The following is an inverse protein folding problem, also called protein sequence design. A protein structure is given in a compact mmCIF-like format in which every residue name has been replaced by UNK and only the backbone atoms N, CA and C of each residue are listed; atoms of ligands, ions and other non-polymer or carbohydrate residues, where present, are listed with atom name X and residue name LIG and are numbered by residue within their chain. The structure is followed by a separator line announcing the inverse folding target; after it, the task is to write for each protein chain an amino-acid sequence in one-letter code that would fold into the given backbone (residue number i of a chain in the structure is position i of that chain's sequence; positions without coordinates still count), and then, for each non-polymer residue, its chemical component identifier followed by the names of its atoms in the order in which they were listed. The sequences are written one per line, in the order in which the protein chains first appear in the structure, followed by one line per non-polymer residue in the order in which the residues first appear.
data_IF_946350043187
#
_entry.id   IF_946350043187
#
_cell.length_a   1.000
_cell.length_b   1.000
_cell.length_c   1.000
_cell.angle_alpha   90.00
_cell.angle_beta   90.00
_cell.angle_gamma   90.00
#
_symmetry.space_group_name_H-M   'P 1'
#
loop_
_entity.id
_entity.type
_entity.pdbx_description
1 polymer ?
#
# COMPACT_ATOMS: atom_id res chain seq x y z
N UNK A 1 -18.38 9.05 -5.13
CA UNK A 1 -16.92 8.88 -4.94
C UNK A 1 -16.56 8.09 -5.70
N UNK A 2 -15.68 8.23 -7.06
CA UNK A 2 -15.49 7.27 -7.57
C UNK A 2 -13.55 6.93 -7.34
N UNK A 3 -13.27 5.90 -6.74
CA UNK A 3 -12.00 6.00 -6.53
C UNK A 3 -11.30 4.78 -7.26
N UNK A 4 -9.96 4.94 -7.73
CA UNK A 4 -8.90 4.00 -7.89
C UNK A 4 -7.61 3.51 -7.14
N UNK A 5 -7.69 2.25 -6.70
CA UNK A 5 -7.15 1.42 -6.48
C UNK A 5 -6.02 0.71 -6.60
N UNK A 6 -4.77 0.53 -6.08
CA UNK A 6 -3.43 0.56 -7.00
C UNK A 6 -2.88 -0.17 -5.90
N UNK A 7 -2.35 -1.57 -6.00
CA UNK A 7 -1.91 -2.41 -5.21
C UNK A 7 -0.63 -3.15 -5.94
N UNK A 8 0.18 -2.97 -6.24
CA UNK A 8 1.49 -3.39 -6.97
C UNK A 8 2.29 -4.36 -6.40
N UNK A 9 2.13 -6.03 -7.23
CA UNK A 9 2.83 -7.27 -6.22
C UNK A 9 4.05 -7.24 -7.01
N UNK A 10 4.87 -8.67 -6.41
CA UNK A 10 6.11 -8.62 -7.68
C UNK A 10 5.79 -8.73 -8.86
N UNK A 11 5.04 -9.88 -9.03
CA UNK A 11 4.62 -10.18 -10.54
C UNK A 11 3.31 -9.90 -11.31
N UNK A 12 2.82 -9.05 -10.37
CA UNK A 12 1.00 -8.53 -10.80
C UNK A 12 1.28 -6.88 -10.28
N UNK A 13 -0.04 -6.20 -10.62
CA UNK A 13 -0.38 -5.23 -10.16
C UNK A 13 -1.72 -5.46 -10.61
N UNK A 14 -2.52 -5.45 -8.64
CA UNK A 14 -3.98 -5.22 -9.03
C UNK A 14 -4.29 -3.80 -8.74
N UNK A 15 -6.05 -3.50 -9.87
CA UNK A 15 -6.03 -2.69 -10.11
C UNK A 15 -7.85 -2.76 -9.25
N UNK A 16 -8.56 -1.93 -8.75
CA UNK A 16 -10.13 -2.02 -8.40
C UNK A 16 -10.38 -0.25 -9.02
N UNK A 17 -11.53 -0.48 -9.43
CA UNK A 17 -12.16 0.58 -9.11
C UNK A 17 -13.36 1.07 -8.48
N UNK A 18 -13.70 1.35 -7.12
CA UNK A 18 -14.72 1.83 -6.85
C UNK A 18 -15.56 2.90 -6.62
N UNK A 19 -17.10 2.75 -6.91
CA UNK A 19 -17.98 4.11 -6.43
C UNK A 19 -18.64 3.62 -4.87
N UNK A 20 -18.21 4.61 -4.22
CA UNK A 20 -18.57 4.97 -2.59
C UNK A 20 -18.11 2.83 -2.02
N UNK A 21 -18.87 2.30 -2.08
CA UNK A 21 -18.49 0.71 -1.23
C UNK A 21 -18.71 -0.34 -2.43
N UNK A 22 -18.95 0.47 -3.42
CA UNK A 22 -19.23 -0.92 -4.50
C UNK A 22 -18.26 -0.67 -5.61
N UNK A 23 -17.59 -1.89 -5.35
CA UNK A 23 -16.57 -2.12 -6.68
C UNK A 23 -17.48 -2.68 -7.86
N UNK A 24 -16.65 -1.47 -9.45
CA UNK A 24 -17.38 -1.30 -10.46
C UNK A 24 -16.29 -2.46 -10.91
N UNK A 25 -15.21 -2.07 -11.05
CA UNK A 25 -14.30 -3.06 -11.87
C UNK A 25 -12.88 -3.66 -10.87
N UNK A 26 -12.25 -4.83 -11.27
CA UNK A 26 -11.08 -5.28 -10.23
C UNK A 26 -10.22 -6.28 -11.36
N UNK A 27 -9.31 -6.02 -11.26
CA UNK A 27 -8.55 -6.59 -12.75
C UNK A 27 -6.51 -6.49 -11.96
N UNK A 28 -6.23 -8.08 -12.57
CA UNK A 28 -4.93 -8.78 -12.15
C UNK A 28 -4.30 -8.50 -13.37
N UNK A 29 -3.59 -6.68 -13.35
CA UNK A 29 -2.58 -6.79 -14.07
C UNK A 29 -1.83 -7.92 -14.13
N UNK A 30 -1.04 -9.05 -14.56
CA UNK A 30 -0.10 -10.04 -14.68
C UNK A 30 1.35 -9.02 -15.76
N UNK A 31 2.45 -8.93 -15.36
CA UNK A 31 3.77 -8.74 -15.62
C UNK A 31 4.59 -9.73 -16.20
N UNK A 32 5.28 -9.77 -17.08
CA UNK A 32 6.04 -10.42 -18.04
C UNK A 32 7.44 -10.70 -17.19
N UNK A 33 7.50 -12.01 -16.45
CA UNK A 33 8.42 -11.92 -15.75
C UNK A 33 10.21 -12.03 -16.65
N UNK A 34 10.39 -11.93 -17.52
CA UNK A 34 11.22 -11.76 -18.71
C UNK A 34 11.37 -10.52 -19.13
N UNK A 35 10.54 -9.67 -18.83
CA UNK A 35 10.66 -7.88 -18.73
C UNK A 35 10.93 -7.47 -17.70
N UNK A 36 10.19 -8.27 -16.49
CA UNK A 36 10.75 -7.53 -15.21
C UNK A 36 11.92 -7.78 -14.91
N UNK A 37 12.50 -9.08 -15.46
CA UNK A 37 14.19 -9.23 -14.97
C UNK A 37 15.28 -8.04 -16.22
N UNK A 38 14.55 -7.44 -17.03
CA UNK A 38 15.09 -6.96 -17.62
C UNK A 38 15.71 -5.07 -16.44
N UNK A 39 15.08 -5.44 -15.93
CA UNK A 39 15.28 -3.77 -14.74
C UNK A 39 16.21 -3.92 -13.55
N UNK A 40 16.76 -3.10 -13.49
CA UNK A 40 18.19 -3.67 -12.34
C UNK A 40 17.15 -3.15 -11.03
N UNK A 41 16.00 -2.16 -11.20
CA UNK A 41 15.66 -1.43 -10.06
C UNK A 41 13.75 -1.49 -10.30
N UNK A 42 13.55 -2.07 -8.99
CA UNK A 42 12.08 -2.38 -9.17
C UNK A 42 11.59 -0.95 -9.45
N UNK A 43 12.06 0.55 -9.12
CA UNK A 43 11.60 1.73 -10.20
C UNK A 43 11.40 2.09 -11.20
N UNK A 44 12.56 1.33 -11.86
CA UNK A 44 12.46 1.62 -13.26
C UNK A 44 12.01 1.36 -14.48
N UNK A 45 10.69 -0.20 -13.17
CA UNK A 45 9.29 -0.59 -13.87
C UNK A 45 8.42 0.57 -14.03
N UNK A 46 8.73 1.07 -13.27
CA UNK A 46 7.51 2.60 -13.55
C UNK A 46 6.31 2.84 -14.69
N UNK A 47 7.13 2.88 -15.72
CA UNK A 47 6.48 3.34 -17.41
C UNK A 47 5.69 2.34 -17.42
N UNK A 48 6.28 1.10 -17.37
CA UNK A 48 5.86 -0.16 -17.83
C UNK A 48 4.98 -0.30 -17.35
N UNK A 49 4.45 -0.46 -15.41
CA UNK A 49 3.52 -0.83 -15.32
C UNK A 49 2.59 0.23 -15.29
N UNK A 50 2.67 1.57 -15.52
CA UNK A 50 2.00 2.84 -15.68
C UNK A 50 1.16 1.86 -16.92
N UNK A 51 1.62 1.65 -17.94
CA UNK A 51 0.97 1.95 -19.56
C UNK A 51 0.02 0.75 -19.55
N UNK A 52 0.38 -0.57 -18.79
CA UNK A 52 -0.59 -1.63 -18.35
C UNK A 52 -1.64 -1.14 -17.65
N UNK A 53 -1.62 -0.52 -16.69
CA UNK A 53 -2.81 0.35 -15.94
C UNK A 53 -3.38 0.84 -16.61
N UNK A 54 -3.22 1.84 -17.16
CA UNK A 54 -3.60 2.31 -18.42
C UNK A 54 -4.41 1.94 -19.32
N UNK A 55 -4.24 0.91 -19.98
CA UNK A 55 -4.62 0.24 -20.92
C UNK A 55 -5.72 -0.68 -20.67
N UNK A 56 -5.44 -1.42 -19.02
CA UNK A 56 -6.53 -1.84 -18.64
C UNK A 56 -8.16 -1.11 -18.36
N UNK A 57 -7.26 0.30 -17.49
CA UNK A 57 -8.71 1.08 -17.43
C UNK A 57 -9.09 1.85 -18.61
N UNK A 58 -8.54 1.63 -19.60
CA UNK A 58 -9.09 2.03 -20.89
C UNK A 58 -10.07 0.77 -21.48
N UNK A 59 -9.69 -0.14 -21.59
CA UNK A 59 -10.18 -1.44 -21.67
C UNK A 59 -11.16 -1.69 -20.95
N UNK A 60 -11.84 -1.48 -19.93
CA UNK A 60 -12.91 -1.11 -19.02
C UNK A 60 -13.63 0.12 -18.76
N UNK A 61 -13.38 1.00 -19.92
CA UNK A 61 -14.14 2.25 -20.14
C UNK A 61 -13.91 3.25 -19.38
N UNK A 62 -12.82 3.24 -18.20
CA UNK A 62 -12.74 4.51 -17.23
C UNK A 62 -11.51 5.60 -18.12
N UNK A 63 -11.88 6.66 -17.64
CA UNK A 63 -10.50 7.48 -18.21
C UNK A 63 -9.79 8.52 -16.43
N UNK A 64 -8.97 8.90 -16.35
CA UNK A 64 -8.05 9.49 -14.91
C UNK A 64 -9.45 10.57 -14.68
N UNK A 65 -9.75 11.08 -15.90
CA UNK A 65 -11.08 12.08 -15.29
C UNK A 65 -12.27 11.23 -14.56
N UNK A 66 -12.34 9.80 -14.46
CA UNK A 66 -13.49 9.85 -13.85
C UNK A 66 -13.46 9.59 -12.13
N UNK A 67 -11.93 9.83 -11.86
CA UNK A 67 -11.62 9.53 -10.43
C UNK A 67 -11.77 10.97 -9.60
N UNK A 68 -12.16 10.44 -8.46
CA UNK A 68 -12.22 11.79 -7.02
C UNK A 68 -10.62 11.42 -6.68
N UNK A 69 -10.33 10.54 -6.56
CA UNK A 69 -9.33 10.24 -6.01
C UNK A 69 -8.53 8.93 -6.18
N UNK A 70 -7.13 9.04 -5.68
CA UNK A 70 -6.19 7.40 -6.08
C UNK A 70 -5.67 6.72 -5.06
N UNK A 71 -6.17 5.90 -4.34
CA UNK A 71 -5.57 5.26 -3.15
C UNK A 71 -4.47 4.07 -3.81
N UNK A 72 -3.84 4.11 -2.51
CA UNK A 72 -2.36 2.57 -3.05
C UNK A 72 -2.01 2.25 -1.89
N UNK A 73 -1.22 0.82 -1.95
CA UNK A 73 -0.80 0.63 -0.91
C UNK A 73 0.31 1.20 -0.44
N UNK A 74 0.61 1.32 0.89
CA UNK A 74 1.88 2.23 1.21
C UNK A 74 2.90 1.69 0.76
N UNK A 75 4.46 1.90 0.69
CA UNK A 75 5.35 1.50 0.35
C UNK A 75 6.22 1.29 1.75
N UNK A 76 7.82 1.17 1.47
CA UNK A 76 8.71 1.19 2.95
C UNK A 76 8.82 2.81 2.81
N UNK A 77 8.58 3.64 3.60
CA UNK A 77 8.84 4.95 3.71
C UNK A 77 9.63 4.92 5.35
N UNK A 78 9.91 5.88 5.98
CA UNK A 78 10.39 6.10 7.36
C UNK A 78 8.76 5.37 8.12
N UNK A 79 9.68 4.99 9.30
CA UNK A 79 8.51 4.57 10.26
C UNK A 79 7.18 5.96 10.52
N UNK A 80 6.13 5.61 10.20
CA UNK A 80 4.68 6.40 10.49
C UNK A 80 3.83 5.91 11.58
N UNK A 81 3.05 6.70 11.97
CA UNK A 81 1.76 5.84 12.79
C UNK A 81 0.60 4.99 11.92
N UNK A 82 -0.08 4.53 12.35
CA UNK A 82 -1.38 4.10 11.05
C UNK A 82 -2.21 4.87 10.39
N UNK A 83 -2.57 5.10 9.47
CA UNK A 83 -3.26 6.06 8.57
C UNK A 83 -3.75 6.10 7.34
N UNK A 84 -4.44 7.34 7.09
CA UNK A 84 -4.50 7.04 5.87
C UNK A 84 -3.52 8.97 5.28
N UNK A 85 -2.39 8.75 4.30
CA UNK A 85 -1.78 10.04 4.25
C UNK A 85 -1.77 9.97 2.53
N UNK A 86 -2.00 11.55 2.67
CA UNK A 86 -1.74 12.03 1.32
C UNK A 86 -0.13 12.02 0.61
N UNK A 87 -0.20 11.76 -0.56
CA UNK A 87 1.25 10.98 -1.19
C UNK A 87 1.69 12.90 -1.76
N UNK A 88 2.89 12.99 -1.02
CA UNK A 88 3.83 14.83 -1.37
C UNK A 88 5.34 14.08 -1.70
N UNK A 89 5.81 14.83 -2.23
CA UNK A 89 7.49 15.13 -3.02
C UNK A 89 8.19 13.82 -1.81
N UNK A 90 7.89 14.14 -0.69
CA UNK A 90 9.04 13.42 0.62
C UNK A 90 9.00 12.29 0.71
N UNK A 91 7.33 11.62 0.45
CA UNK A 91 7.30 9.79 0.30
C UNK A 91 7.35 9.65 -1.02
N UNK A 92 7.76 9.98 -2.22
CA UNK A 92 8.16 10.11 -3.55
C UNK A 92 9.68 9.89 -3.06
N UNK A 93 10.54 10.82 -2.68
CA UNK A 93 11.81 10.79 -2.41
C UNK A 93 12.29 9.89 -1.17
N UNK A 94 11.55 9.20 -0.93
CA UNK A 94 11.88 8.03 0.27
C UNK A 94 11.88 6.77 -0.13
N UNK A 95 10.53 6.37 -1.37
CA UNK A 95 10.32 5.47 -1.96
C UNK A 95 11.28 5.57 -3.08
N UNK A 96 12.22 6.18 -4.11
CA UNK A 96 13.16 6.90 -4.61
C UNK A 96 14.21 6.42 -4.36
N UNK A 97 14.68 6.64 -3.37
CA UNK A 97 15.81 6.43 -2.09
C UNK A 97 15.72 5.12 -1.77
N UNK A 98 15.03 4.15 -1.46
CA UNK A 98 14.40 3.01 -0.78
C UNK A 98 14.65 3.05 0.67
N UNK A 99 14.51 3.92 1.52
CA UNK A 99 15.21 4.16 2.62
C UNK A 99 15.13 3.30 3.68
N UNK A 100 14.46 2.43 3.37
CA UNK A 100 13.62 1.22 4.47
C UNK A 100 14.25 -0.05 3.29
N UNK A 101 14.25 -0.22 2.46
CA UNK A 101 14.78 -0.83 1.11
C UNK A 101 13.73 -1.10 0.31
N UNK A 102 13.99 -2.24 -0.51
CA UNK A 102 13.40 -2.07 -1.98
C UNK A 102 12.33 -3.35 -1.86
N UNK A 103 11.27 -2.72 -3.09
CA UNK A 103 9.93 -3.48 -2.74
C UNK A 103 9.05 -3.45 -3.92
N UNK A 104 8.42 -4.06 -4.47
CA UNK A 104 7.41 -3.76 -5.77
C UNK A 104 6.34 -3.14 -5.19
N UNK A 105 6.16 -2.52 -3.81
CA UNK A 105 5.19 -1.77 -3.09
C UNK A 105 5.37 -0.52 -3.12
N UNK A 106 6.90 0.08 -3.36
CA UNK A 106 7.16 1.24 -2.78
C UNK A 106 6.62 2.01 -4.39
N UNK A 107 6.49 1.16 -5.22
CA UNK A 107 5.59 1.90 -6.97
C UNK A 107 4.24 2.19 -6.57
N UNK A 108 3.44 1.77 -5.47
CA UNK A 108 2.43 1.91 -5.48
C UNK A 108 2.03 3.21 -5.23
N UNK A 109 2.55 3.96 -4.39
CA UNK A 109 2.25 5.56 -4.45
C UNK A 109 3.33 6.32 -5.47
N UNK A 110 3.71 5.79 -6.21
CA UNK A 110 4.69 6.39 -6.93
C UNK A 110 3.96 6.59 -8.49
N UNK A 111 3.13 5.21 -8.46
CA UNK A 111 2.37 5.33 -9.86
C UNK A 111 0.97 5.87 -9.48
N UNK A 112 0.65 6.24 -8.18
CA UNK A 112 -0.77 7.01 -7.82
C UNK A 112 -0.60 8.38 -8.00
N UNK A 113 0.71 8.99 -7.65
CA UNK A 113 0.91 10.28 -7.96
C UNK A 113 1.51 10.47 -9.38
N UNK A 114 2.10 9.95 -10.04
CA UNK A 114 2.09 9.99 -11.88
C UNK A 114 1.04 9.92 -12.79
N UNK A 115 -0.13 8.79 -12.05
CA UNK A 115 -1.40 8.97 -12.59
C UNK A 115 -2.65 10.09 -12.58
N UNK A 116 -2.43 10.27 -10.95
CA UNK A 116 -3.09 11.80 -10.32
C UNK A 116 -2.78 13.33 -10.74
N UNK A 117 -1.39 13.25 -10.47
CA UNK A 117 -0.77 14.97 -10.97
C UNK A 117 -1.31 15.05 -12.24
N UNK A 118 -1.21 14.32 -13.58
CA UNK A 118 -1.92 15.57 -14.65
C UNK A 118 -3.12 15.50 -14.80
N UNK A 119 -4.04 14.64 -13.66
CA UNK A 119 -5.42 14.64 -14.02
C UNK A 119 -5.68 15.79 -12.98
N UNK A 120 -5.00 16.19 -11.99
CA UNK A 120 -5.39 17.40 -10.66
C UNK A 120 -5.95 16.50 -9.81
N UNK A 121 -5.84 15.14 -9.50
CA UNK A 121 -6.33 13.89 -8.64
C UNK A 121 -5.40 13.95 -7.61
N UNK A 122 -5.93 13.89 -6.26
CA UNK A 122 -5.64 13.86 -4.80
C UNK A 122 -5.18 12.18 -5.12
N UNK A 123 -3.94 11.74 -4.89
CA UNK A 123 -3.26 10.48 -4.65
C UNK A 123 -2.78 10.18 -3.19
N UNK A 124 -2.80 8.75 -2.73
CA UNK A 124 -3.34 9.18 -0.85
C UNK A 124 -2.91 6.76 -1.10
N UNK A 125 -2.04 6.75 0.11
CA UNK A 125 -1.60 5.71 0.51
C UNK A 125 -2.02 5.51 1.74
N UNK A 126 -2.53 4.37 2.43
CA UNK A 126 -2.97 3.47 3.59
C UNK A 126 -2.47 2.23 4.69
N UNK A 127 -1.42 2.80 5.67
CA UNK A 127 -1.38 2.10 6.62
C UNK A 127 -0.32 0.92 6.00
N UNK A 128 0.71 1.34 5.15
CA UNK A 128 2.01 1.44 4.93
C UNK A 128 2.70 -0.16 6.01
N UNK A 129 3.51 -0.60 5.21
CA UNK A 129 4.39 -1.92 5.79
C UNK A 129 4.89 -1.67 6.99
N UNK A 130 5.32 -0.09 7.30
CA UNK A 130 6.24 0.35 7.90
C UNK A 130 5.20 0.88 9.41
N UNK A 131 4.37 1.22 9.05
CA UNK A 131 3.28 1.36 10.57
C UNK A 131 4.30 1.00 12.02
N UNK A 132 4.70 2.37 12.70
CA UNK A 132 5.38 1.62 13.90
C UNK A 132 4.25 2.53 14.82
N UNK A 133 4.07 1.59 15.88
CA UNK A 133 2.74 2.02 17.03
C UNK A 133 3.52 0.72 18.18
N UNK A 134 4.80 0.35 18.01
CA UNK A 134 5.49 -0.19 19.21
C UNK A 134 5.90 0.78 20.62
N UNK A 135 5.22 0.12 21.64
CA UNK A 135 5.76 0.49 22.74
C UNK A 135 7.19 0.12 22.85
N UNK A 136 7.82 1.28 23.70
CA UNK A 136 9.70 1.42 23.77
C UNK A 136 10.22 0.59 24.21
N UNK A 137 9.06 -0.79 25.19
CA UNK A 137 9.93 -1.61 25.88
C UNK A 137 9.59 -2.48 24.89
N UNK A 138 9.16 -2.83 23.95
CA UNK A 138 8.72 -3.80 22.85
C UNK A 138 10.52 -3.47 22.07
N UNK A 139 10.65 -2.53 21.95
CA UNK A 139 11.98 -2.15 20.78
C UNK A 139 13.23 -2.61 21.04
N UNK A 140 13.56 -3.36 22.62
CA UNK A 140 14.88 -3.69 23.35
C UNK A 140 14.74 -5.52 22.52
N UNK A 141 15.84 -5.09 21.96
CA UNK A 141 16.18 -6.66 21.31
C UNK A 141 16.91 -7.76 21.46
N UNK A 142 17.24 -7.26 22.66
CA UNK A 142 18.93 -8.23 23.67
C UNK A 142 19.91 -8.24 23.07
N UNK A 143 20.39 -7.13 21.84
CA UNK A 143 21.51 -7.00 21.47
C UNK A 143 22.06 -5.47 21.72
N UNK A 144 22.76 -5.18 22.55
CA UNK A 144 23.34 -3.61 22.24
C UNK A 144 23.31 -2.91 21.10
N UNK A 145 23.37 -1.73 20.44
CA UNK A 145 23.03 -1.27 18.52
C UNK A 145 22.31 -1.23 18.29
N UNK A 146 21.18 -2.64 18.32
CA UNK A 146 20.21 -3.09 17.75
C UNK A 146 18.72 -3.50 18.28
N UNK A 147 17.83 -2.50 17.12
CA UNK A 147 16.62 -2.60 17.99
C UNK A 147 15.80 -3.43 17.30
N UNK A 148 14.45 -3.96 17.76
CA UNK A 148 13.15 -4.09 16.89
C UNK A 148 12.58 -3.22 16.18
N UNK A 149 12.40 -3.46 15.04
CA UNK A 149 11.94 -2.59 13.79
C UNK A 149 10.51 -3.33 13.83
N UNK A 150 9.51 -2.43 13.22
CA UNK A 150 7.82 -2.49 13.19
C UNK A 150 7.77 -2.80 11.55
N UNK A 151 8.21 -4.40 10.89
CA UNK A 151 7.33 -4.01 9.75
C UNK A 151 6.80 -5.49 9.80
N UNK A 152 5.24 -5.04 9.35
CA UNK A 152 4.37 -5.90 8.94
C UNK A 152 2.82 -5.89 7.98
N UNK A 153 1.55 -6.71 7.65
CA UNK A 153 1.11 -6.46 7.16
C UNK A 153 -0.41 -5.16 7.97
N UNK A 154 0.27 -4.44 8.15
CA UNK A 154 -0.58 -3.40 8.69
C UNK A 154 -1.79 -2.85 8.63
N UNK A 155 -2.21 -2.61 7.08
CA UNK A 155 -3.15 -2.71 6.47
C UNK A 155 -4.26 -3.44 6.52
N UNK A 156 -3.66 -5.21 6.87
CA UNK A 156 -4.78 -6.17 6.37
C UNK A 156 -4.67 -6.13 8.50
N UNK A 157 -4.25 -5.99 8.83
CA UNK A 157 -3.99 -6.13 10.56
C UNK A 157 -5.11 -5.18 10.82
N UNK A 158 -5.09 -3.62 11.11
CA UNK A 158 -5.87 -3.08 11.31
C UNK A 158 -7.58 -2.85 10.54
N UNK A 159 -7.70 -3.64 9.24
CA UNK A 159 -8.81 -3.35 8.19
C UNK A 159 -9.18 -4.63 9.35
N UNK A 160 -8.84 -6.11 10.00
CA UNK A 160 -9.31 -7.24 10.43
C UNK A 160 -9.55 -6.64 11.69
N UNK A 161 -8.85 -5.80 12.71
CA UNK A 161 -9.11 -5.61 13.73
C UNK A 161 -10.58 -4.47 14.08
N UNK A 162 -10.79 -3.58 12.84
CA UNK A 162 -11.82 -3.01 12.59
C UNK A 162 -12.63 -4.03 12.51
N UNK A 163 -13.02 -4.73 11.73
CA UNK A 163 -14.00 -5.55 11.35
C UNK A 163 -14.75 -6.62 12.33
N UNK A 164 -13.34 -6.66 13.17
CA UNK A 164 -13.53 -7.71 14.55
C UNK A 164 -14.58 -6.95 15.80
N UNK A 165 -13.76 -5.46 16.22
CA UNK A 165 -14.70 -4.59 16.77
C UNK A 165 -15.71 -4.45 16.08
N UNK A 166 -16.63 -4.29 15.07
CA UNK A 166 -17.75 -3.88 14.42
C UNK A 166 -18.50 -5.12 14.67
N UNK A 167 -17.89 -5.98 14.76
CA UNK A 167 -18.58 -7.37 15.31
C UNK A 167 -19.19 -7.72 16.83
N UNK A 168 -17.87 -7.07 17.38
CA UNK A 168 -18.73 -7.18 18.94
C UNK A 168 -19.57 -5.28 19.47
N UNK A 169 -19.62 -4.83 18.10
CA UNK A 169 -20.35 -3.84 18.93
C UNK A 169 -19.46 -2.71 19.45
N UNK A 170 -18.15 -2.79 19.09
CA UNK A 170 -17.30 -1.55 20.19
C UNK A 170 -16.45 -0.91 18.90
N UNK A 171 -15.66 0.21 19.61
CA UNK A 171 -15.02 0.87 18.69
C UNK A 171 -13.57 -0.25 18.77
N UNK A 172 -12.90 -0.09 17.69
CA UNK A 172 -11.38 -0.90 17.17
C UNK A 172 -10.28 -0.53 18.95
N UNK A 173 -10.25 1.02 19.45
CA UNK A 173 -9.77 1.45 20.14
C UNK A 173 -10.04 1.49 21.70
N UNK A 174 -11.52 0.68 21.67
CA UNK A 174 -11.72 -0.22 23.08
C UNK A 174 -11.12 -1.48 23.29
N UNK A 175 -10.65 -2.04 22.49
CA UNK A 175 -10.33 -3.57 22.56
C UNK A 175 -8.74 -3.78 22.85
N UNK A 176 -8.54 -4.65 23.23
CA UNK A 176 -7.58 -5.32 23.17
C UNK A 176 -7.37 -7.31 22.39
N UNK A 177 -6.88 -6.82 21.33
CA UNK A 177 -6.77 -8.16 20.32
C UNK A 177 -5.51 -8.52 19.69
N UNK A 178 -5.46 -9.81 19.79
CA UNK A 178 -4.28 -10.81 18.99
C UNK A 178 -4.42 -10.62 18.06
N UNK A 179 -3.84 -10.32 16.91
CA UNK A 179 -4.18 -10.37 15.15
C UNK A 179 -3.19 -11.51 14.36
N UNK A 180 -3.88 -12.74 14.21
CA UNK A 180 -2.63 -13.18 13.42
C UNK A 180 -3.42 -13.07 11.77
N UNK A 181 -2.24 -12.51 10.96
CA UNK A 181 -1.91 -12.70 9.51
C UNK A 181 -1.08 -13.88 9.31
N UNK A 182 -2.06 -14.77 8.17
CA UNK A 182 -1.54 -16.01 7.61
C UNK A 182 -1.24 -15.67 6.58
N UNK A 183 -0.31 -15.62 6.12
CA UNK A 183 -0.28 -15.59 4.46
C UNK A 183 1.03 -16.37 3.82
N UNK A 184 2.00 -16.30 2.48
CA UNK A 184 3.38 -15.88 2.17
C UNK A 184 3.81 -15.30 3.18
N UNK A 185 3.81 -14.63 4.11
CA UNK A 185 4.85 -14.31 5.16
C UNK A 185 3.55 -13.86 6.69
N UNK A 186 4.10 -14.50 7.85
CA UNK A 186 3.37 -14.83 8.79
C UNK A 186 3.46 -13.91 10.13
N UNK A 187 2.63 -13.10 10.28
CA UNK A 187 2.99 -12.05 11.36
C UNK A 187 1.91 -12.26 12.82
N UNK A 188 1.95 -12.30 13.60
CA UNK A 188 1.29 -11.87 14.73
C UNK A 188 1.52 -10.82 15.79
N UNK A 189 0.45 -10.32 16.04
CA UNK A 189 0.74 -8.71 17.34
C UNK A 189 -0.46 -8.37 18.05
N UNK A 190 -0.29 -7.97 18.58
CA UNK A 190 -1.39 -6.77 19.68
C UNK A 190 -1.44 -6.07 19.43
N UNK A 191 -2.97 -5.37 19.51
CA UNK A 191 -3.52 -4.11 19.28
C UNK A 191 -4.59 -3.89 20.15
#
# INVERSE_FOLDING_TARGET
MKILIINPGSTSTKISVFDETKELFGKSVVHDSGILKQYTRTIDQLEYRKDLILAALKEAGFEMADFDAIGSRGGLVRHIPSGTYRINEQVIEDLKNCVNGEHASNLGPVLAKELGDPAGIPAYFTDPVVVDEMQEVARYSGFCGMERESFFHALNHKSVGRKAAARLGRSYEELNLIIIHLGGRCVCRCT
#
